data_IF_817514985237
#
_entry.id   IF_817514985237
#
_cell.length_a   1.000
_cell.length_b   1.000
_cell.length_c   1.000
_cell.angle_alpha   90.00
_cell.angle_beta   90.00
_cell.angle_gamma   90.00
#
_symmetry.space_group_name_H-M   'P 1'
#
loop_
_entity.id
_entity.type
_entity.pdbx_description
1 polymer ?
#
# COMPACT_ATOMS: atom_id res chain seq x y z
N UNK A 1 35.11 4.98 -21.87
CA UNK A 1 33.77 4.57 -21.68
C UNK A 1 33.51 2.63 -21.72
N UNK A 2 33.93 1.85 -20.83
CA UNK A 2 33.78 0.40 -20.88
C UNK A 2 32.50 -0.05 -21.65
N UNK A 3 32.78 0.01 -22.81
CA UNK A 3 31.49 -1.17 -23.48
C UNK A 3 31.30 -2.39 -22.97
N UNK A 4 30.36 -2.86 -22.49
CA UNK A 4 30.27 -4.19 -21.99
C UNK A 4 29.49 -5.57 -22.68
N UNK A 5 30.96 -5.75 -23.79
CA UNK A 5 31.02 -6.43 -25.24
C UNK A 5 30.22 -7.97 -25.10
N UNK A 6 30.77 -8.10 -23.98
CA UNK A 6 30.06 -10.23 -23.67
C UNK A 6 28.22 -10.04 -23.85
N UNK A 7 27.47 -9.27 -23.33
CA UNK A 7 26.35 -9.53 -22.57
C UNK A 7 25.45 -9.49 -24.69
N UNK A 8 26.17 -8.25 -25.47
CA UNK A 8 25.35 -8.55 -26.74
C UNK A 8 25.84 -10.16 -27.39
N UNK A 9 26.29 -10.86 -26.93
CA UNK A 9 27.01 -12.07 -27.75
C UNK A 9 26.55 -13.54 -26.69
N UNK A 10 25.72 -13.66 -26.09
CA UNK A 10 24.92 -14.04 -25.65
C UNK A 10 23.36 -14.13 -26.26
N UNK A 11 23.28 -15.47 -26.47
CA UNK A 11 21.91 -16.13 -27.21
C UNK A 11 20.86 -15.57 -26.21
N UNK A 12 19.82 -14.74 -27.13
CA UNK A 12 18.72 -14.23 -26.85
C UNK A 12 18.08 -14.38 -25.60
N UNK A 13 17.81 -15.89 -25.38
CA UNK A 13 17.43 -16.97 -24.71
C UNK A 13 18.05 -16.32 -22.87
N UNK A 14 19.70 -16.16 -22.56
CA UNK A 14 20.39 -16.15 -21.63
C UNK A 14 19.93 -14.09 -21.62
N UNK A 15 19.92 -13.51 -22.46
CA UNK A 15 19.85 -11.96 -22.28
C UNK A 15 18.76 -11.58 -21.91
N UNK A 16 17.32 -12.36 -22.26
CA UNK A 16 15.92 -12.18 -21.27
C UNK A 16 16.08 -12.67 -20.42
N UNK A 17 16.59 -13.94 -19.73
CA UNK A 17 16.66 -14.03 -18.36
C UNK A 17 17.40 -12.93 -17.44
N UNK A 18 18.37 -12.79 -17.92
CA UNK A 18 19.32 -11.77 -17.35
C UNK A 18 18.40 -10.59 -17.02
N UNK A 19 18.06 -10.00 -18.17
CA UNK A 19 16.74 -8.67 -17.94
C UNK A 19 15.44 -9.23 -16.80
N UNK A 20 15.22 -10.64 -16.91
CA UNK A 20 13.77 -10.70 -15.81
C UNK A 20 14.67 -10.88 -14.28
N UNK A 21 15.60 -11.32 -14.29
CA UNK A 21 16.40 -11.03 -13.01
C UNK A 21 16.63 -9.93 -12.85
N UNK A 22 16.54 -9.00 -13.08
CA UNK A 22 17.33 -7.87 -13.01
C UNK A 22 15.58 -6.63 -12.18
N UNK A 23 14.53 -7.09 -12.37
CA UNK A 23 13.33 -6.52 -11.62
C UNK A 23 13.37 -7.14 -10.38
N UNK A 24 13.28 -5.64 -9.67
CA UNK A 24 13.18 -6.33 -8.15
C UNK A 24 11.58 -5.29 -7.68
N UNK A 25 11.45 -5.80 -6.79
CA UNK A 25 10.46 -5.44 -6.05
C UNK A 25 10.65 -3.87 -5.28
N UNK A 26 9.40 -2.82 -5.67
CA UNK A 26 9.86 -1.57 -5.25
C UNK A 26 8.12 -0.90 -4.76
N UNK A 27 8.91 0.02 -4.16
CA UNK A 27 7.44 1.15 -3.63
C UNK A 27 7.50 1.71 -4.51
N UNK A 28 6.47 2.28 -5.79
CA UNK A 28 6.51 3.00 -6.30
C UNK A 28 5.10 4.38 -5.86
N UNK A 29 6.16 5.45 -5.16
CA UNK A 29 4.89 6.72 -5.00
C UNK A 29 4.09 7.20 -6.03
N UNK A 30 2.67 7.15 -5.69
CA UNK A 30 1.90 7.99 -6.85
C UNK A 30 0.85 8.97 -5.67
N UNK A 31 0.92 10.25 -6.17
CA UNK A 31 0.45 11.69 -6.14
C UNK A 31 -0.16 12.14 -6.53
N UNK A 32 -1.02 12.91 -6.61
CA UNK A 32 -1.56 14.25 -7.04
C UNK A 32 -1.19 15.32 -6.90
N UNK A 33 -1.15 15.62 -8.13
CA UNK A 33 -0.17 17.64 -7.25
C UNK A 33 -1.78 18.28 -8.09
N UNK A 34 -1.88 19.55 -7.29
CA UNK A 34 -2.90 20.20 -7.57
C UNK A 34 -2.08 21.45 -8.72
N UNK A 35 -1.85 21.53 -9.65
CA UNK A 35 -1.81 23.11 -10.88
C UNK A 35 -2.82 24.33 -10.02
N UNK A 36 -2.07 25.07 -9.88
CA UNK A 36 -2.56 26.38 -9.59
C UNK A 36 -3.05 26.94 -11.06
N UNK A 37 -4.55 26.52 -11.41
CA UNK A 37 -4.95 27.31 -12.93
C UNK A 37 -4.63 26.88 -13.93
N UNK A 38 -5.92 26.50 -14.75
CA UNK A 38 -7.30 25.65 -14.26
C UNK A 38 -7.26 24.21 -13.75
N UNK A 39 -8.16 23.55 -12.87
CA UNK A 39 -8.33 22.76 -11.91
C UNK A 39 -7.61 21.37 -12.63
N UNK A 40 -6.18 21.53 -13.21
CA UNK A 40 -6.10 19.75 -13.38
C UNK A 40 -5.34 19.62 -12.84
N UNK A 41 -5.61 18.59 -11.54
CA UNK A 41 -4.92 17.67 -10.70
C UNK A 41 -4.13 16.98 -12.13
N UNK A 42 -2.63 16.65 -11.85
CA UNK A 42 -2.17 15.56 -12.88
C UNK A 42 -1.47 14.93 -11.63
N UNK A 43 -1.09 13.24 -12.35
CA UNK A 43 -0.99 12.31 -11.58
C UNK A 43 0.97 12.68 -11.71
N UNK A 44 1.81 12.27 -10.34
CA UNK A 44 3.00 12.50 -10.41
C UNK A 44 3.47 11.21 -9.95
N UNK A 45 5.15 10.60 -10.18
CA UNK A 45 5.39 9.85 -8.88
C UNK A 45 7.16 10.55 -9.21
N UNK A 46 7.22 10.60 -7.42
CA UNK A 46 8.73 10.78 -6.97
C UNK A 46 9.28 9.76 -7.20
N UNK A 47 9.13 8.59 -7.46
CA UNK A 47 9.78 7.44 -7.89
C UNK A 47 10.39 7.14 -9.02
N UNK A 48 11.82 7.42 -9.20
CA UNK A 48 12.84 7.20 -10.47
C UNK A 48 12.42 5.92 -11.49
N UNK A 49 12.51 6.39 -12.91
CA UNK A 49 12.25 5.73 -13.62
C UNK A 49 13.59 3.79 -13.71
N UNK A 50 12.82 2.63 -13.26
CA UNK A 50 14.04 1.59 -13.31
C UNK A 50 14.60 1.40 -14.14
N UNK A 51 15.95 1.53 -13.28
CA UNK A 51 17.57 1.63 -14.04
C UNK A 51 17.30 0.66 -15.52
N UNK A 52 16.93 -0.58 -15.42
CA UNK A 52 16.82 -1.32 -16.24
C UNK A 52 15.93 -0.86 -17.64
N UNK A 53 15.06 0.10 -17.57
CA UNK A 53 14.95 0.44 -18.44
C UNK A 53 15.35 2.03 -19.15
N UNK A 54 16.30 2.54 -18.84
CA UNK A 54 17.45 2.98 -18.84
C UNK A 54 18.84 2.64 -19.28
N UNK A 55 19.07 1.50 -18.96
CA UNK A 55 20.11 0.95 -19.75
C UNK A 55 19.97 0.61 -21.30
N UNK A 56 19.43 0.37 -22.03
CA UNK A 56 19.52 0.09 -23.31
C UNK A 56 17.49 -0.37 -24.27
N UNK A 57 17.25 -0.27 -25.27
CA UNK A 57 16.38 -0.53 -26.10
C UNK A 57 16.17 -2.40 -25.55
N UNK A 58 16.74 -2.78 -25.43
CA UNK A 58 16.42 -4.45 -25.73
C UNK A 58 15.67 -4.43 -24.26
N UNK A 59 16.68 -3.89 -23.24
CA UNK A 59 16.10 -3.96 -21.77
C UNK A 59 14.66 -3.51 -21.70
N UNK A 60 14.02 -1.93 -22.60
CA UNK A 60 13.29 -1.09 -22.29
C UNK A 60 11.68 -2.36 -23.18
N UNK A 61 12.30 -2.78 -24.35
CA UNK A 61 11.30 -3.52 -25.01
C UNK A 61 10.93 -5.20 -24.71
N UNK A 62 11.50 -5.13 -23.75
CA UNK A 62 11.70 -6.84 -23.06
C UNK A 62 10.41 -7.10 -22.55
N UNK A 63 9.27 -5.56 -21.77
CA UNK A 63 7.76 -5.90 -21.68
C UNK A 63 8.23 -6.38 -19.83
N UNK A 64 9.39 -5.82 -19.27
CA UNK A 64 9.05 -5.90 -17.40
C UNK A 64 8.38 -4.96 -16.86
N UNK A 65 8.45 -3.36 -17.38
CA UNK A 65 7.21 -2.58 -16.77
C UNK A 65 6.54 -2.77 -17.99
N UNK A 66 5.46 -1.47 -17.78
CA UNK A 66 4.35 -1.04 -18.54
C UNK A 66 4.28 0.56 -18.05
N UNK A 67 3.31 1.19 -19.31
CA UNK A 67 3.16 2.42 -18.61
C UNK A 67 1.56 2.07 -18.61
N UNK A 68 1.30 2.62 -17.27
CA UNK A 68 -0.13 2.64 -16.81
C UNK A 68 -0.30 4.11 -15.76
N UNK A 69 -1.78 3.69 -15.43
CA UNK A 69 -2.10 4.96 -15.11
C UNK A 69 -2.69 6.26 -15.27
N UNK A 70 -2.54 6.49 -16.96
CA UNK A 70 -2.68 7.92 -17.84
C UNK A 70 -4.12 7.86 -17.63
N UNK A 71 -5.21 6.64 -17.18
CA UNK A 71 -6.57 7.42 -17.30
C UNK A 71 -7.01 7.90 -15.46
N UNK A 72 -5.95 8.15 -15.32
CA UNK A 72 -5.81 8.74 -13.28
C UNK A 72 -6.30 9.81 -14.09
N UNK A 73 -7.49 10.47 -14.27
CA UNK A 73 -7.73 12.30 -14.19
C UNK A 73 -9.21 12.82 -13.69
N UNK A 74 -8.89 13.79 -12.69
CA UNK A 74 -9.69 14.31 -11.77
C UNK A 74 -10.63 15.17 -12.83
N UNK A 75 -10.36 16.11 -13.63
CA UNK A 75 -10.61 16.63 -14.77
C UNK A 75 -10.16 16.68 -16.12
N UNK A 76 -11.21 16.42 -16.89
CA UNK A 76 -10.34 16.60 -18.71
C UNK A 76 -9.14 17.42 -18.95
N UNK A 77 -7.93 16.80 -19.69
CA UNK A 77 -7.16 17.82 -19.81
C UNK A 77 -7.45 18.62 -20.89
N UNK A 78 -7.15 19.93 -20.58
CA UNK A 78 -7.73 21.36 -21.64
C UNK A 78 -6.94 20.88 -23.12
N UNK A 79 -7.33 20.97 -23.79
CA UNK A 79 -6.70 20.97 -25.56
C UNK A 79 -5.11 20.82 -25.60
N UNK A 80 -4.17 19.71 -25.32
CA UNK A 80 -2.81 19.79 -25.74
C UNK A 80 -2.45 19.50 -24.70
N UNK A 81 -2.55 18.76 -23.28
CA UNK A 81 -2.06 18.64 -21.96
C UNK A 81 -1.68 16.95 -22.53
N UNK A 82 -0.41 16.46 -22.61
CA UNK A 82 -0.02 14.98 -22.52
C UNK A 82 -0.85 14.59 -21.02
N UNK A 83 -1.25 13.32 -21.01
CA UNK A 83 -1.38 12.27 -20.35
C UNK A 83 -0.28 11.68 -19.52
N UNK A 84 -0.07 11.79 -18.16
CA UNK A 84 1.00 11.36 -17.28
C UNK A 84 0.91 9.64 -17.07
N UNK A 85 1.77 9.13 -17.42
CA UNK A 85 1.93 7.82 -17.39
C UNK A 85 3.13 7.32 -15.92
N UNK A 86 2.96 6.21 -14.96
CA UNK A 86 4.10 5.94 -14.97
C UNK A 86 4.73 4.50 -15.09
N UNK A 87 5.77 4.93 -15.28
CA UNK A 87 6.52 2.87 -15.29
C UNK A 87 6.20 2.24 -14.05
N UNK A 88 5.28 0.70 -14.77
CA UNK A 88 4.72 -0.10 -13.23
C UNK A 88 4.98 -1.41 -13.90
N UNK A 89 5.42 -2.43 -12.94
CA UNK A 89 5.19 -3.80 -13.03
C UNK A 89 4.36 -3.99 -12.07
N UNK A 90 2.84 -4.23 -12.17
CA UNK A 90 2.19 -4.38 -11.56
C UNK A 90 2.01 -5.78 -10.77
N UNK A 91 2.61 -6.71 -10.98
CA UNK A 91 2.98 -7.65 -9.98
C UNK A 91 3.84 -7.97 -9.03
N UNK A 92 4.75 -6.84 -8.79
CA UNK A 92 5.57 -6.97 -8.23
C UNK A 92 5.58 -5.20 -7.65
N UNK A 93 5.48 -4.16 -7.95
CA UNK A 93 5.38 -3.02 -6.96
C UNK A 93 4.49 -3.06 -6.38
N UNK A 94 4.79 -2.49 -5.26
CA UNK A 94 3.75 -1.86 -4.16
C UNK A 94 3.01 -0.11 -4.90
N UNK A 95 1.94 -0.07 -5.10
CA UNK A 95 1.70 1.27 -4.94
C UNK A 95 1.00 2.11 -3.97
N UNK A 96 2.14 2.90 -3.47
CA UNK A 96 2.02 3.76 -2.60
C UNK A 96 1.05 4.99 -3.18
N UNK A 97 -0.15 5.41 -2.75
CA UNK A 97 -1.09 6.39 -2.54
C UNK A 97 -1.00 7.41 -1.44
N UNK A 98 -0.28 7.23 -0.40
CA UNK A 98 0.04 8.27 0.61
C UNK A 98 -1.07 8.64 1.17
N UNK A 99 -1.46 9.73 1.75
CA UNK A 99 -2.65 10.45 2.02
C UNK A 99 -4.22 10.87 0.55
N UNK A 100 -3.37 10.35 -0.48
CA UNK A 100 -4.28 10.39 -1.63
C UNK A 100 -5.47 9.63 -1.34
N UNK A 101 -6.92 10.37 -1.85
CA UNK A 101 -8.15 9.31 -1.79
C UNK A 101 -8.17 8.11 -2.89
N UNK A 102 -8.50 7.25 -2.26
CA UNK A 102 -9.17 5.89 -2.97
C UNK A 102 -9.84 6.30 -3.88
N UNK A 103 -10.74 7.53 -3.84
CA UNK A 103 -11.78 7.54 -5.15
C UNK A 103 -11.09 7.75 -6.51
N UNK A 104 -9.63 8.27 -6.00
CA UNK A 104 -8.57 8.86 -7.19
C UNK A 104 -7.87 7.68 -8.08
N UNK A 105 -7.76 6.58 -7.71
CA UNK A 105 -7.52 5.50 -8.66
C UNK A 105 -8.56 4.15 -8.35
N UNK A 106 -10.16 4.35 -8.18
CA UNK A 106 -11.26 3.96 -8.55
C UNK A 106 -11.48 3.06 -9.89
N UNK A 107 -10.70 4.33 -11.14
CA UNK A 107 -10.91 3.56 -12.70
C UNK A 107 -9.22 2.19 -12.61
N UNK A 108 -8.58 2.36 -12.08
CA UNK A 108 -7.47 1.71 -11.99
C UNK A 108 -7.71 0.59 -10.91
N UNK A 109 -7.95 0.69 -9.79
CA UNK A 109 -8.11 -0.27 -8.52
C UNK A 109 -7.84 -2.20 -8.74
N UNK A 110 -8.52 -1.97 -9.80
CA UNK A 110 -9.09 -3.60 -10.05
C UNK A 110 -7.57 -3.77 -10.70
N UNK A 111 -6.60 -2.91 -11.40
CA UNK A 111 -5.45 -3.96 -11.84
C UNK A 111 -4.34 -3.47 -10.26
N UNK A 112 -4.54 -3.37 -9.58
CA UNK A 112 -3.51 -2.90 -8.51
C UNK A 112 -3.58 -3.82 -7.29
N UNK A 113 -2.48 -4.89 -7.35
CA UNK A 113 -1.86 -5.88 -6.74
C UNK A 113 -1.03 -5.76 -4.61
N UNK A 114 -0.78 -4.53 -5.02
CA UNK A 114 0.12 -4.53 -3.96
C UNK A 114 -0.39 -3.00 -3.75
N UNK A 115 -1.62 -2.26 -2.52
CA UNK A 115 -1.05 -1.02 -2.48
C UNK A 115 -0.63 -0.52 -0.39
N UNK A 116 -0.03 0.29 -1.14
CA UNK A 116 -0.11 1.16 0.50
C UNK A 116 -0.43 2.54 0.09
N UNK A 117 -1.01 2.94 1.75
CA UNK A 117 -1.73 4.25 2.11
C UNK A 117 -0.99 4.27 3.79
N UNK A 118 -1.83 5.56 3.23
CA UNK A 118 -1.23 6.19 5.28
C UNK A 118 -2.64 7.20 5.26
N UNK A 119 -3.34 6.15 6.47
CA UNK A 119 -4.11 7.08 7.59
C UNK A 119 -4.50 7.06 8.90
N UNK A 120 -5.18 7.63 9.40
CA UNK A 120 -5.78 7.84 10.97
C UNK A 120 -7.32 6.91 11.00
N UNK A 121 -6.89 6.03 11.58
CA UNK A 121 -8.47 4.90 11.71
C UNK A 121 -9.23 5.71 12.78
N UNK A 122 -8.68 6.83 13.50
CA UNK A 122 -9.59 8.18 14.13
C UNK A 122 -10.43 9.05 13.72
N UNK A 123 -9.92 8.90 11.83
CA UNK A 123 -10.67 9.74 11.48
C UNK A 123 -11.59 9.75 10.73
N UNK A 124 -12.96 10.29 11.47
CA UNK A 124 -14.52 9.97 10.76
C UNK A 124 -14.57 9.98 9.74
N UNK A 125 -13.77 10.73 8.86
CA UNK A 125 -14.08 11.17 7.30
C UNK A 125 -13.58 9.68 6.62
N UNK A 126 -12.69 8.91 7.43
CA UNK A 126 -12.00 7.73 6.56
C UNK A 126 -12.92 6.39 7.44
N UNK A 127 -12.77 6.38 8.61
CA UNK A 127 -13.45 5.46 9.19
C UNK A 127 -15.23 5.02 8.65
N UNK A 128 -16.04 6.23 8.42
CA UNK A 128 -17.18 5.80 7.54
C UNK A 128 -17.56 5.93 6.74
N UNK A 129 -16.64 6.71 6.14
CA UNK A 129 -17.13 6.57 3.98
C UNK A 129 -16.08 5.99 3.19
N UNK A 130 -14.75 6.99 3.49
CA UNK A 130 -13.58 6.65 2.69
C UNK A 130 -13.22 5.04 2.84
N UNK A 131 -13.02 4.30 3.95
CA UNK A 131 -12.63 2.96 4.16
C UNK A 131 -13.20 1.93 3.18
N UNK A 132 -14.78 2.15 2.96
CA UNK A 132 -15.50 1.45 1.92
C UNK A 132 -15.12 1.72 0.76
N UNK A 133 -14.23 2.23 0.12
CA UNK A 133 -14.05 2.23 -1.16
C UNK A 133 -12.40 1.35 -1.44
N UNK A 134 -12.24 1.03 0.08
CA UNK A 134 -11.07 -0.06 -0.31
C UNK A 134 -11.93 -1.49 -0.87
N UNK A 135 -12.66 -1.77 -1.40
CA UNK A 135 -13.57 -2.57 -1.67
C UNK A 135 -13.35 -2.62 -3.35
N UNK A 136 -13.09 -1.29 -4.07
CA UNK A 136 -12.85 -1.33 -5.59
C UNK A 136 -11.54 -1.73 -5.80
N UNK A 137 -10.91 -2.01 -4.90
CA UNK A 137 -9.19 -2.76 -4.93
C UNK A 137 -9.16 -4.47 -5.10
N UNK A 138 -10.20 -4.85 -5.89
CA UNK A 138 -10.86 -6.24 -5.74
C UNK A 138 -9.79 -7.39 -6.12
N UNK A 139 -8.22 -6.81 -6.41
CA UNK A 139 -7.17 -7.74 -7.44
C UNK A 139 -6.19 -7.89 -5.98
N UNK A 140 -6.15 -6.96 -4.71
CA UNK A 140 -5.20 -6.37 -3.84
C UNK A 140 -5.17 -7.91 -3.52
N UNK A 141 -3.68 -8.14 -3.01
CA UNK A 141 -3.11 -9.26 -2.40
C UNK A 141 -2.26 -9.15 -1.17
N UNK A 142 -2.18 -7.81 -0.57
CA UNK A 142 -0.87 -7.39 0.08
C UNK A 142 -1.39 -5.75 0.55
N UNK A 143 -1.91 -5.55 1.65
CA UNK A 143 -1.85 -4.17 1.79
C UNK A 143 -1.00 -3.90 2.87
N UNK A 144 -0.17 -2.35 2.79
CA UNK A 144 0.56 -1.65 3.55
C UNK A 144 -0.19 -0.13 4.69
N UNK A 145 -0.52 -0.03 5.48
CA UNK A 145 -1.01 1.29 6.33
C UNK A 145 0.14 1.57 6.77
N UNK A 146 0.07 2.62 6.92
CA UNK A 146 0.90 3.36 7.66
C UNK A 146 0.16 4.68 8.54
N UNK A 147 0.59 4.09 9.92
CA UNK A 147 -0.87 4.89 11.09
C UNK A 147 -0.34 5.77 11.17
N UNK A 148 -0.74 6.84 10.70
CA UNK A 148 -0.77 8.23 10.82
C UNK A 148 -1.04 8.69 12.48
N UNK A 149 -2.26 7.75 13.52
CA UNK A 149 -2.66 8.15 14.39
C UNK A 149 -2.40 7.20 15.35
N UNK A 150 -0.99 6.33 15.08
CA UNK A 150 -0.36 5.15 15.96
C UNK A 150 -1.16 3.95 15.29
N UNK A 151 -0.07 2.95 15.55
CA UNK A 151 -0.74 1.34 15.37
C UNK A 151 -1.84 1.02 16.33
N UNK A 152 -1.78 1.48 17.60
CA UNK A 152 -2.74 1.23 18.63
C UNK A 152 -4.22 1.33 17.98
N UNK A 153 -4.53 2.76 17.35
CA UNK A 153 -5.76 3.50 17.01
C UNK A 153 -6.44 1.89 15.22
N UNK A 154 -5.41 1.18 15.57
CA UNK A 154 -5.87 0.18 14.41
C UNK A 154 -6.07 -1.05 14.93
N UNK A 155 -6.00 -1.30 16.20
CA UNK A 155 -6.92 -2.48 16.84
C UNK A 155 -8.36 -3.12 16.44
N UNK A 156 -7.89 -3.75 15.92
CA UNK A 156 -9.04 -4.87 15.13
C UNK A 156 -9.66 -4.04 13.91
N UNK A 157 -8.87 -3.37 13.23
CA UNK A 157 -9.72 -2.42 12.00
C UNK A 157 -9.94 -3.62 11.17
N UNK A 158 -9.14 -4.64 10.73
CA UNK A 158 -10.06 -5.91 10.07
C UNK A 158 -10.71 -6.28 10.36
N UNK A 159 -11.68 -6.26 11.55
CA UNK A 159 -12.88 -6.75 11.76
C UNK A 159 -14.34 -5.67 11.14
N UNK A 160 -13.51 -4.48 11.10
CA UNK A 160 -14.60 -3.42 11.26
C UNK A 160 -14.59 -2.82 9.99
N UNK A 161 -13.46 -2.99 9.14
CA UNK A 161 -12.96 -2.33 7.88
C UNK A 161 -12.91 -3.44 6.90
N UNK A 162 -13.56 -3.86 5.57
CA UNK A 162 -13.10 -4.21 4.50
C UNK A 162 -11.97 -4.79 3.83
N UNK A 163 -10.62 -5.44 4.27
CA UNK A 163 -9.68 -5.80 3.32
C UNK A 163 -9.86 -7.05 2.42
N UNK A 164 -9.52 -6.57 1.12
CA UNK A 164 -9.91 -7.68 -0.05
C UNK A 164 -9.01 -9.13 -0.31
N UNK A 165 -7.38 -8.71 0.74
CA UNK A 165 -6.69 -9.70 0.76
C UNK A 165 -6.53 -10.45 2.45
N UNK A 166 -7.65 -10.00 3.12
CA UNK A 166 -7.96 -10.71 4.17
C UNK A 166 -6.88 -10.32 5.30
N UNK A 167 -7.22 -10.75 6.63
CA UNK A 167 -6.38 -9.73 7.46
C UNK A 167 -4.59 -10.11 7.56
N UNK A 168 -4.68 -11.76 7.39
CA UNK A 168 -3.13 -12.43 6.50
C UNK A 168 -2.09 -11.44 5.84
N UNK A 169 -2.23 -10.78 5.55
CA UNK A 169 -2.15 -9.83 4.02
C UNK A 169 -2.36 -7.91 4.47
N UNK A 170 -2.83 -8.05 5.58
CA UNK A 170 -2.54 -6.37 6.09
C UNK A 170 -1.42 -6.59 6.91
N UNK A 171 -0.43 -5.34 6.81
CA UNK A 171 0.56 -4.87 7.70
C UNK A 171 0.33 -3.43 7.89
N UNK A 172 0.49 -2.99 9.55
CA UNK A 172 0.63 -1.74 9.80
C UNK A 172 1.81 -1.49 10.15
N UNK A 173 2.32 -0.30 9.82
CA UNK A 173 3.39 0.53 10.04
C UNK A 173 3.24 2.03 10.38
N UNK A 174 3.74 1.79 11.79
CA UNK A 174 4.12 3.36 12.44
C UNK A 174 5.13 4.07 12.24
N UNK A 175 4.98 5.71 12.17
CA UNK A 175 5.68 6.93 12.26
C UNK A 175 7.04 6.34 12.30
N UNK A 176 8.09 5.26 13.43
CA UNK A 176 8.65 4.85 13.61
C UNK A 176 9.48 3.74 12.24
N UNK A 177 8.58 3.48 11.65
CA UNK A 177 8.83 1.89 10.73
C UNK A 177 8.88 1.10 11.56
N UNK A 178 8.90 0.35 12.31
CA UNK A 178 8.04 -0.64 12.88
C UNK A 178 7.13 -1.26 12.16
N UNK A 179 6.99 -2.53 11.71
CA UNK A 179 5.87 -2.83 10.72
C UNK A 179 5.52 -4.21 11.69
N UNK A 180 3.97 -4.66 11.53
CA UNK A 180 3.52 -5.50 11.98
C UNK A 180 1.93 -6.03 11.52
N UNK A 181 1.95 -7.59 11.29
CA UNK A 181 0.62 -7.63 10.90
C UNK A 181 -0.85 -7.63 11.20
N UNK A 182 -1.42 -7.96 10.73
CA UNK A 182 -3.13 -7.31 11.56
C UNK A 182 -3.31 -8.08 12.73
N UNK A 183 -2.86 -9.42 12.25
CA UNK A 183 -3.47 -10.97 12.94
C UNK A 183 -2.47 -10.50 14.66
N UNK A 184 -0.99 -9.97 14.14
CA UNK A 184 -0.36 -9.84 15.41
C UNK A 184 -0.40 -8.34 15.89
N UNK A 185 -0.76 -7.93 15.70
CA UNK A 185 -1.40 -6.07 16.20
C UNK A 185 -2.46 -6.68 16.90
N UNK A 186 -3.32 -7.43 16.95
CA UNK A 186 -4.46 -7.62 17.73
C UNK A 186 -4.42 -8.65 18.42
N UNK A 187 -3.38 -9.71 18.68
CA UNK A 187 -3.09 -10.17 19.59
C UNK A 187 -2.17 -10.20 20.56
N UNK A 188 -1.52 -8.55 20.00
CA UNK A 188 -0.26 -8.08 21.03
C UNK A 188 -1.30 -6.61 21.74
N UNK A 189 -2.46 -6.38 20.99
CA UNK A 189 -3.53 -5.20 21.84
C UNK A 189 -4.42 -6.11 22.51
N UNK A 190 -5.12 -7.22 22.61
CA UNK A 190 -5.57 -8.17 23.01
C UNK A 190 -4.84 -8.44 24.68
N UNK A 191 -3.71 -9.08 24.45
CA UNK A 191 -3.01 -8.95 25.71
C UNK A 191 -2.56 -7.96 26.78
N UNK A 192 -2.32 -7.08 26.26
CA UNK A 192 -2.25 -5.63 26.53
C UNK A 192 -3.28 -5.56 27.43
N UNK A 193 -4.34 -5.05 26.54
CA UNK A 193 -5.63 -5.22 27.11
C UNK A 193 -6.32 -5.47 28.65
N UNK A 194 -6.22 -7.31 28.64
CA UNK A 194 -6.15 -8.15 29.20
C UNK A 194 -5.68 -7.88 30.65
N UNK A 195 -3.98 -8.15 30.44
CA UNK A 195 -3.19 -7.62 31.62
C UNK A 195 -4.07 -5.93 32.13
N UNK A 196 -4.38 -5.00 31.59
CA UNK A 196 -4.48 -3.92 32.05
C UNK A 196 -6.20 -4.12 33.35
N UNK A 197 -6.87 -4.74 32.43
CA UNK A 197 -8.04 -5.09 32.94
C UNK A 197 -8.16 -6.35 34.05
N UNK A 198 -6.92 -7.02 34.37
CA UNK A 198 -6.57 -8.23 35.17
C UNK A 198 -6.00 -7.37 36.34
N UNK A 199 -4.95 -6.15 36.24
CA UNK A 199 -4.59 -5.26 36.88
C UNK A 199 -5.81 -3.90 37.67
N UNK A 200 -6.97 -4.07 37.14
CA UNK A 200 -7.75 -3.41 37.70
C UNK A 200 -8.90 -4.02 38.41
N UNK A 201 -8.70 -5.47 38.39
CA UNK A 201 -9.88 -6.52 39.14
C UNK A 201 -10.86 -6.89 38.37
N UNK A 202 -10.46 -6.64 36.97
CA UNK A 202 -11.69 -7.43 36.19
C UNK A 202 -11.22 -8.24 35.33
N UNK A 203 -12.06 -9.47 34.85
CA UNK A 203 -11.84 -10.60 33.43
C UNK A 203 -12.33 -9.76 32.33
N UNK A 204 -11.28 -9.65 31.72
CA UNK A 204 -11.39 -8.71 30.16
C UNK A 204 -12.74 -9.59 29.17
N UNK A 205 -13.00 -10.61 29.05
CA UNK A 205 -13.23 -11.48 27.73
C UNK A 205 -15.24 -11.22 28.96
N UNK A 206 -15.36 -11.51 30.26
CA UNK A 206 -16.60 -10.95 31.18
C UNK A 206 -17.00 -9.64 31.12
N UNK A 207 -15.87 -9.25 31.70
CA UNK A 207 -15.87 -7.74 32.17
C UNK A 207 -16.10 -7.99 33.54
N UNK A 208 -16.62 -8.76 34.21
CA UNK A 208 -16.60 -9.06 35.66
C UNK A 208 -15.87 -8.69 36.39
N UNK A 209 -15.89 -8.46 37.49
CA UNK A 209 -15.15 -8.52 39.00
C UNK A 209 -14.00 -9.68 38.69
N UNK A 210 -12.89 -9.75 38.77
CA UNK A 210 -12.49 -11.26 39.42
C UNK A 210 -12.87 -11.54 40.93
N UNK A 211 -13.12 -12.77 41.14
CA UNK A 211 -13.73 -13.34 42.05
C UNK A 211 -12.36 -13.08 43.26
N UNK A 212 -12.52 -12.13 44.10
CA UNK A 212 -11.30 -12.03 45.29
C UNK A 212 -11.72 -13.52 46.11
N UNK A 213 -10.95 -14.77 45.56
CA UNK A 213 -11.64 -15.94 45.99
C UNK A 213 -12.12 -15.30 47.78
N UNK A 214 -13.26 -16.33 48.33
CA UNK A 214 -13.36 -16.05 49.68
C UNK A 214 -12.53 -15.76 50.59
N UNK A 215 -12.42 -14.97 51.01
CA UNK A 215 -11.60 -14.56 52.30
C UNK A 215 -12.80 -14.92 53.46
N UNK A 216 -12.99 -16.30 53.94
CA UNK A 216 -13.24 -16.78 55.06
C UNK A 216 -12.42 -16.90 56.06
N UNK A 217 -13.16 -16.27 56.71
CA UNK A 217 -12.09 -16.12 58.07
C UNK A 217 -11.41 -14.86 58.79
#
# INVERSE_FOLDING_TARGET
>A
MATFHPFPRLPVELRARIWEMTVEPRTVEIRLAHAAQPSICHLFSSTPVPATLQACHEARTHGLYQQAFSEIYYQVPSDGAEWRYVWLNLDIDMISIGQTSFFVFKSVAPTIKRLKFERENSDEGFYHWESSEIRDFVNVKEIHVVCADGMGAWHKATYEHYFPCGPENVFYIDPGGQMMRSIELDDMCDRELEESYRQDGYDYHSGLPLDDGDTAL
#
